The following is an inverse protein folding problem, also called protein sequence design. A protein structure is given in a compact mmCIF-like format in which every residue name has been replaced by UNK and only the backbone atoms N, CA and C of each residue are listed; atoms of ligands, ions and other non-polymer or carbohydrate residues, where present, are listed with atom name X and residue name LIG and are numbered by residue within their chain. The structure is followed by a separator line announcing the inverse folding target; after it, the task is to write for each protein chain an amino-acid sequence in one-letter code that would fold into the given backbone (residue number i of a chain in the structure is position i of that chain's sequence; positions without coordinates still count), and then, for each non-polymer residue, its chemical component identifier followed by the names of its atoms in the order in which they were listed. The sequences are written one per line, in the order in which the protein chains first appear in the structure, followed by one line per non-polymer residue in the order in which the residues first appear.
data_IF_129762205564
#
_entry.id   IF_129762205564
#
_cell.length_a   1.000
_cell.length_b   1.000
_cell.length_c   1.000
_cell.angle_alpha   90.00
_cell.angle_beta   90.00
_cell.angle_gamma   90.00
#
_symmetry.space_group_name_H-M   'P 1'
#
loop_
_entity.id
_entity.type
_entity.pdbx_description
1 polymer ?
#
# COMPACT_ATOMS: atom_id res chain seq x y z
N UNK A 1 -59.20 65.60 -18.75
CA UNK A 1 -58.19 65.05 -19.96
C UNK A 1 -57.62 64.00 -19.25
N UNK A 2 -57.39 62.49 -19.68
CA UNK A 2 -57.15 61.48 -19.18
C UNK A 2 -55.57 61.54 -19.36
N UNK A 3 -54.38 60.92 -18.46
CA UNK A 3 -53.29 60.34 -18.74
C UNK A 3 -53.39 58.90 -17.67
N UNK A 4 -53.14 57.51 -18.61
CA UNK A 4 -53.52 56.35 -18.34
C UNK A 4 -51.99 55.59 -16.73
N UNK A 5 -52.46 55.70 -15.98
CA UNK A 5 -52.34 54.90 -14.68
C UNK A 5 -51.72 53.53 -15.32
N UNK A 6 -50.43 53.31 -15.44
CA UNK A 6 -49.51 51.69 -15.94
C UNK A 6 -49.87 51.03 -13.80
N UNK A 7 -50.55 50.35 -13.85
CA UNK A 7 -50.70 49.09 -12.82
C UNK A 7 -49.30 47.54 -13.51
N UNK A 8 -48.21 48.68 -12.92
CA UNK A 8 -46.69 47.03 -12.64
C UNK A 8 -47.22 46.26 -11.95
N UNK A 9 -48.26 44.84 -12.14
CA UNK A 9 -47.81 43.86 -11.14
C UNK A 9 -46.65 43.27 -10.54
N UNK A 10 -46.25 43.01 -9.34
CA UNK A 10 -44.73 42.38 -8.80
C UNK A 10 -45.31 40.99 -9.47
N UNK A 11 -44.26 40.54 -10.21
CA UNK A 11 -43.78 39.06 -10.87
C UNK A 11 -44.00 38.60 -8.93
N UNK A 12 -44.37 37.37 -8.59
CA UNK A 12 -44.08 36.41 -7.71
C UNK A 12 -42.95 35.20 -7.72
N UNK A 13 -42.30 35.70 -6.87
CA UNK A 13 -41.15 34.93 -6.61
C UNK A 13 -41.45 33.73 -6.88
N UNK A 14 -40.07 33.55 -7.81
CA UNK A 14 -40.30 31.94 -8.31
C UNK A 14 -39.42 31.38 -7.39
N UNK A 15 -39.79 30.44 -6.16
CA UNK A 15 -39.27 29.73 -5.49
C UNK A 15 -38.24 28.72 -6.01
N UNK A 16 -37.27 28.60 -6.80
CA UNK A 16 -36.26 27.43 -6.87
C UNK A 16 -35.03 27.44 -6.12
N UNK A 17 -35.76 26.60 -5.62
CA UNK A 17 -34.44 26.16 -4.45
C UNK A 17 -32.82 26.07 -5.21
N UNK A 18 -32.19 27.15 -4.93
CA UNK A 18 -31.13 27.09 -5.60
C UNK A 18 -29.84 25.62 -6.04
N UNK A 19 -29.98 25.44 -7.25
CA UNK A 19 -29.29 24.15 -7.39
C UNK A 19 -27.89 23.37 -6.61
N UNK A 20 -27.06 24.57 -5.73
CA UNK A 20 -26.26 24.76 -5.27
C UNK A 20 -26.47 24.13 -3.87
N UNK A 21 -27.47 24.05 -3.19
CA UNK A 21 -28.25 23.43 -2.00
C UNK A 21 -27.98 22.15 -2.41
N UNK A 22 -28.23 21.60 -3.12
CA UNK A 22 -28.59 20.31 -3.52
C UNK A 22 -27.10 19.69 -3.72
N UNK A 23 -26.57 20.66 -4.51
CA UNK A 23 -24.57 19.59 -4.49
C UNK A 23 -23.75 20.14 -2.99
N UNK A 24 -24.08 21.25 -2.42
CA UNK A 24 -23.70 20.77 -1.05
C UNK A 24 -24.17 20.45 -0.11
N UNK A 25 -25.26 19.83 0.04
CA UNK A 25 -25.92 18.27 0.75
C UNK A 25 -25.16 17.33 0.56
N UNK A 26 -25.31 17.12 -1.51
CA UNK A 26 -24.44 15.90 -1.55
C UNK A 26 -23.19 15.70 -1.18
N UNK A 27 -22.32 17.07 -1.19
CA UNK A 27 -21.26 16.81 -0.96
C UNK A 27 -20.55 16.60 0.78
N UNK A 28 -22.00 17.24 1.92
CA UNK A 28 -21.63 17.04 2.93
C UNK A 28 -21.71 15.25 3.43
N UNK A 29 -23.00 15.05 3.14
CA UNK A 29 -23.08 13.20 2.84
C UNK A 29 -22.14 12.19 2.24
N UNK A 30 -21.29 13.21 1.18
CA UNK A 30 -20.11 11.95 1.07
C UNK A 30 -19.42 12.62 2.07
N UNK A 31 -18.84 13.76 2.35
CA UNK A 31 -17.67 13.68 3.56
C UNK A 31 -17.99 13.28 5.05
N UNK A 32 -19.51 13.13 5.52
CA UNK A 32 -20.00 12.18 6.45
C UNK A 32 -19.82 10.86 5.88
N UNK A 33 -20.11 9.91 5.39
CA UNK A 33 -19.87 8.92 5.16
C UNK A 33 -18.17 8.72 4.81
N UNK A 34 -17.65 9.25 4.25
CA UNK A 34 -15.88 9.26 4.44
C UNK A 34 -15.66 8.95 5.91
N UNK A 35 -15.93 9.86 6.53
CA UNK A 35 -15.62 10.71 8.16
C UNK A 35 -16.42 9.18 8.79
N UNK A 36 -16.96 8.73 8.83
CA UNK A 36 -17.74 7.73 9.33
C UNK A 36 -17.56 6.14 9.17
N UNK A 37 -16.69 6.42 7.90
CA UNK A 37 -16.01 5.19 7.35
C UNK A 37 -14.70 4.79 8.02
N UNK A 38 -13.57 6.06 7.97
CA UNK A 38 -12.68 6.33 8.79
C UNK A 38 -12.12 6.00 10.51
N UNK A 39 -14.01 6.72 11.42
CA UNK A 39 -14.20 6.23 12.60
C UNK A 39 -13.90 4.75 12.65
N UNK A 40 -15.37 3.88 12.08
CA UNK A 40 -15.25 2.85 11.96
C UNK A 40 -13.59 1.48 11.64
N UNK A 41 -13.02 2.55 10.33
CA UNK A 41 -11.41 2.03 10.21
C UNK A 41 -10.52 2.06 11.40
N UNK A 42 -10.49 3.39 12.05
CA UNK A 42 -9.79 3.77 13.49
C UNK A 42 -10.61 2.66 14.81
N UNK A 43 -11.20 2.45 14.98
CA UNK A 43 -11.99 1.21 15.83
C UNK A 43 -11.49 -0.21 15.18
N UNK A 44 -11.39 -0.58 14.29
CA UNK A 44 -11.01 -1.50 13.69
C UNK A 44 -9.68 -1.90 13.62
N UNK A 45 -8.73 -0.95 14.43
CA UNK A 45 -7.55 -1.68 14.41
C UNK A 45 -6.30 -0.24 13.60
N UNK A 46 -6.61 0.31 13.21
CA UNK A 46 -6.11 1.52 12.39
C UNK A 46 -5.08 2.63 13.50
N UNK A 47 -5.09 2.20 15.06
CA UNK A 47 -4.73 2.69 16.26
C UNK A 47 -3.28 1.93 16.50
N UNK A 48 -2.91 0.81 15.94
CA UNK A 48 -1.49 -0.31 16.26
C UNK A 48 -0.68 0.72 15.68
N UNK A 49 0.61 0.86 16.50
CA UNK A 49 1.91 1.21 16.27
C UNK A 49 2.34 0.59 14.77
N UNK A 50 3.18 1.66 13.66
CA UNK A 50 3.81 0.71 12.52
C UNK A 50 4.93 -0.46 13.37
N UNK A 51 5.15 -0.71 12.39
CA UNK A 51 6.20 -2.10 12.68
C UNK A 51 7.30 -1.68 12.12
N UNK A 52 8.30 -1.61 12.53
CA UNK A 52 9.31 -1.34 12.49
C UNK A 52 10.72 -2.30 12.65
N UNK A 53 11.42 -3.20 11.78
CA UNK A 53 12.35 -4.52 12.16
C UNK A 53 13.64 -4.30 11.23
N UNK A 54 14.92 -4.26 12.09
CA UNK A 54 16.05 -4.23 11.67
C UNK A 54 16.83 -5.55 11.48
N UNK A 55 17.93 -5.46 10.65
CA UNK A 55 18.45 -6.73 9.96
C UNK A 55 19.22 -7.40 11.69
N UNK A 56 19.30 -8.37 12.14
CA UNK A 56 19.77 -9.22 13.56
C UNK A 56 18.73 -9.04 14.64
N UNK A 57 17.62 -8.32 14.28
CA UNK A 57 16.70 -8.43 15.33
C UNK A 57 16.43 -10.06 15.79
N UNK A 58 16.72 -11.03 15.26
CA UNK A 58 16.48 -12.22 15.57
C UNK A 58 17.07 -12.74 17.23
N UNK A 59 17.38 -12.06 18.28
CA UNK A 59 17.21 -12.24 19.00
C UNK A 59 16.16 -12.60 20.01
N UNK A 60 15.81 -13.68 20.56
CA UNK A 60 14.13 -14.26 21.24
C UNK A 60 14.03 -13.17 22.68
N UNK A 61 14.05 -11.73 22.51
CA UNK A 61 13.44 -11.23 23.60
C UNK A 61 12.56 -11.15 23.87
N UNK A 62 12.00 -12.16 25.01
CA UNK A 62 11.01 -12.25 25.53
C UNK A 62 11.48 -11.34 26.91
N UNK A 63 11.07 -10.03 26.41
CA UNK A 63 10.94 -9.01 27.35
C UNK A 63 9.43 -8.73 27.25
N UNK A 64 8.58 -9.53 28.40
CA UNK A 64 7.12 -9.07 28.56
C UNK A 64 7.07 -7.52 28.53
N UNK A 65 6.76 -6.83 27.77
CA UNK A 65 6.48 -4.97 27.59
C UNK A 65 5.46 -5.29 29.33
N UNK A 66 6.15 -4.67 29.77
CA UNK A 66 5.51 -4.21 30.69
C UNK A 66 5.13 -3.17 30.62
N UNK A 67 3.55 -3.57 30.75
CA UNK A 67 2.05 -2.77 30.61
C UNK A 67 2.39 -1.45 31.89
N UNK A 68 3.47 -0.40 31.25
CA UNK A 68 3.30 0.74 32.06
C UNK A 68 2.35 1.64 31.85
N UNK A 69 1.01 1.39 32.53
CA UNK A 69 -0.14 2.37 32.73
C UNK A 69 0.26 3.36 33.42
N UNK A 70 0.41 4.86 32.63
CA UNK A 70 0.36 6.42 33.25
C UNK A 70 -0.11 6.66 32.17
N UNK A 71 -0.97 7.82 32.69
CA UNK A 71 -1.04 9.12 32.00
C UNK A 71 -2.88 9.35 31.64
N UNK A 72 -3.50 9.03 32.46
CA UNK A 72 -4.09 10.77 32.90
C UNK A 72 -5.24 10.95 31.81
N UNK A 73 -6.12 11.42 31.69
CA UNK A 73 -7.17 11.82 30.84
C UNK A 73 -6.69 13.55 30.57
N UNK A 74 -6.90 13.69 28.92
CA UNK A 74 -6.49 14.75 28.63
C UNK A 74 -7.52 14.66 27.58
N UNK A 75 -8.57 15.60 26.84
CA UNK A 75 -9.23 15.76 26.06
C UNK A 75 -8.42 16.94 25.36
N UNK A 76 -8.19 16.75 24.07
CA UNK A 76 -7.55 17.47 23.14
C UNK A 76 -8.14 17.06 21.62
N UNK A 77 -8.88 18.13 20.87
CA UNK A 77 -8.78 18.04 19.99
C UNK A 77 -7.94 18.12 18.89
N UNK A 78 -6.94 17.30 18.21
CA UNK A 78 -6.65 17.27 17.12
C UNK A 78 -6.82 16.24 15.85
N UNK A 79 -6.91 16.88 14.91
CA UNK A 79 -7.10 15.93 13.90
C UNK A 79 -6.32 14.82 13.47
N UNK A 80 -7.00 13.59 12.93
CA UNK A 80 -6.28 12.48 12.82
C UNK A 80 -4.95 12.25 11.51
N UNK A 81 -3.64 12.77 12.13
CA UNK A 81 -2.77 12.61 11.32
C UNK A 81 -1.90 11.24 12.15
N UNK A 82 -1.84 10.27 10.88
CA UNK A 82 -1.10 9.07 11.08
C UNK A 82 -0.13 9.60 12.68
N UNK A 83 0.34 8.58 13.38
CA UNK A 83 1.09 9.14 14.47
C UNK A 83 2.29 8.96 14.12
N UNK A 84 3.02 9.43 13.27
CA UNK A 84 4.12 9.15 12.98
C UNK A 84 5.12 9.12 14.12
N UNK A 85 5.61 7.46 14.34
CA UNK A 85 6.27 6.79 15.81
C UNK A 85 7.19 8.40 16.18
N UNK A 86 7.58 8.43 17.44
CA UNK A 86 9.03 9.57 17.90
C UNK A 86 9.76 8.32 16.80
N UNK A 87 10.71 8.45 16.14
CA UNK A 87 11.99 8.22 15.64
C UNK A 87 12.49 8.66 16.84
N UNK A 88 12.81 7.82 18.01
CA UNK A 88 14.07 7.76 19.34
C UNK A 88 15.11 8.82 18.37
N UNK A 89 16.10 9.11 19.11
CA UNK A 89 16.81 9.85 18.75
C UNK A 89 18.46 7.96 18.64
N UNK A 90 18.15 7.39 19.41
CA UNK A 90 18.41 6.06 18.89
C UNK A 90 18.27 5.16 17.92
N UNK A 91 17.03 5.29 17.58
CA UNK A 91 16.73 4.89 15.65
C UNK A 91 18.24 5.71 14.52
N UNK A 92 17.85 6.99 14.90
CA UNK A 92 18.90 8.13 13.83
C UNK A 92 20.37 7.58 14.18
N UNK A 93 20.87 6.71 15.53
CA UNK A 93 22.14 6.87 15.74
C UNK A 93 22.48 5.57 15.70
N UNK A 94 21.75 4.18 15.25
CA UNK A 94 21.96 3.50 15.35
C UNK A 94 22.10 2.78 13.43
N UNK A 95 23.43 2.05 14.03
CA UNK A 95 24.24 1.65 12.77
C UNK A 95 23.03 0.23 12.52
N UNK A 96 21.97 -0.10 12.90
CA UNK A 96 21.02 -0.83 12.26
C UNK A 96 20.33 -0.58 11.55
N UNK A 97 20.95 -1.59 10.29
CA UNK A 97 20.23 -1.71 9.16
C UNK A 97 18.71 -1.75 9.35
N UNK A 98 17.59 -0.94 8.73
CA UNK A 98 16.61 -1.53 8.45
C UNK A 98 16.61 -2.47 7.32
N UNK A 99 15.33 -3.35 7.93
CA UNK A 99 14.53 -4.84 7.14
C UNK A 99 13.49 -4.29 7.37
N UNK A 100 12.13 -4.23 7.47
CA UNK A 100 10.69 -4.10 7.47
C UNK A 100 10.38 -3.16 8.14
N UNK A 101 9.54 -2.01 7.25
CA UNK A 101 8.57 -0.64 7.75
C UNK A 101 6.96 -1.36 7.16
N UNK A 102 6.46 -1.61 8.71
CA UNK A 102 5.08 -1.60 7.88
C UNK A 102 4.02 -0.71 8.96
N UNK A 103 2.99 -0.16 7.69
CA UNK A 103 1.86 0.54 8.61
C UNK A 103 0.25 0.33 8.84
N UNK A 104 -0.54 0.72 9.19
CA UNK A 104 -1.93 0.05 9.77
C UNK A 104 -2.40 -0.78 8.80
N UNK A 105 -2.72 0.09 7.50
CA UNK A 105 -3.15 -0.52 5.86
C UNK A 105 -2.42 -1.63 5.65
N UNK A 106 -1.97 -1.72 6.34
CA UNK A 106 -1.36 -3.15 5.70
C UNK A 106 0.45 -3.07 4.33
N UNK A 107 0.25 -2.12 4.17
CA UNK A 107 1.35 -1.17 3.47
C UNK A 107 2.69 -0.73 3.91
N UNK A 108 3.51 -2.10 3.36
CA UNK A 108 5.04 -2.26 4.07
C UNK A 108 6.03 -1.72 2.62
N UNK A 109 7.83 -1.65 3.55
CA UNK A 109 8.73 -1.50 2.63
C UNK A 109 9.71 -2.99 3.40
N UNK A 110 10.42 -3.47 2.37
CA UNK A 110 11.73 -4.07 2.40
C UNK A 110 12.88 -3.65 2.32
N UNK A 111 13.64 -3.67 3.16
CA UNK A 111 14.88 -2.83 2.65
C UNK A 111 16.14 -3.69 2.19
N UNK A 112 17.12 -3.96 1.38
CA UNK A 112 18.33 -4.47 1.53
C UNK A 112 19.16 -3.96 2.82
N UNK A 113 20.43 -4.55 3.18
CA UNK A 113 21.04 -4.20 3.91
C UNK A 113 21.88 -2.86 3.56
N UNK A 114 22.09 -2.72 1.89
CA UNK A 114 22.66 -1.69 1.43
C UNK A 114 21.90 -0.18 1.64
N UNK A 115 20.65 -0.27 2.61
CA UNK A 115 19.27 0.18 2.81
C UNK A 115 18.37 0.86 1.41
N UNK A 116 18.89 0.35 0.38
CA UNK A 116 17.91 0.65 -0.64
C UNK A 116 16.58 -0.42 -0.33
N UNK A 117 15.52 -0.21 -0.96
CA UNK A 117 14.27 -0.30 -0.92
C UNK A 117 13.99 -1.75 -1.92
N UNK A 118 13.96 -2.97 -1.15
CA UNK A 118 14.03 -4.30 -1.95
C UNK A 118 12.56 -4.60 -2.13
N UNK A 119 11.38 -4.05 -1.55
CA UNK A 119 10.62 -4.42 -1.75
C UNK A 119 9.06 -3.06 -1.70
N UNK A 120 8.12 -2.80 -1.98
CA UNK A 120 7.37 -1.99 -1.92
C UNK A 120 5.82 -2.78 -1.75
N UNK A 121 5.21 -2.72 -0.70
CA UNK A 121 4.00 -2.57 -0.73
C UNK A 121 2.80 -2.06 -0.29
N UNK A 122 1.93 -1.52 -1.44
CA UNK A 122 1.14 -0.73 -1.03
C UNK A 122 -0.82 -1.00 -1.44
N UNK A 123 -1.13 -0.62 -0.33
CA UNK A 123 -2.70 -1.09 -0.10
C UNK A 123 -3.58 -1.08 -1.17
N UNK A 124 -4.29 -1.55 -1.80
CA UNK A 124 -5.03 -1.12 -3.17
C UNK A 124 -6.12 -0.29 -3.00
N UNK A 125 -6.65 -0.33 -1.70
CA UNK A 125 -7.87 0.44 -1.38
C UNK A 125 -9.15 -0.24 -2.00
N UNK A 126 -8.94 -0.95 -3.03
CA UNK A 126 -10.19 -1.86 -3.95
C UNK A 126 -11.32 -2.59 -2.98
N UNK A 127 -12.27 -2.41 -3.25
CA UNK A 127 -13.28 -3.35 -2.77
C UNK A 127 -12.78 -5.11 -2.40
N UNK A 128 -12.20 -5.83 -3.31
CA UNK A 128 -11.55 -6.95 -3.51
C UNK A 128 -10.78 -7.26 -2.35
N UNK A 129 -10.09 -5.89 -1.92
CA UNK A 129 -8.08 -6.05 -0.78
C UNK A 129 -7.45 -6.02 -2.05
N UNK A 130 -6.31 -6.53 -1.35
CA UNK A 130 -5.32 -6.25 -1.98
C UNK A 130 -4.12 -5.51 -2.05
N UNK A 131 -2.86 -5.98 -2.94
CA UNK A 131 -1.65 -5.10 -2.53
C UNK A 131 -1.05 -4.83 -4.12
N UNK A 132 -0.81 -4.01 -4.40
CA UNK A 132 0.44 -3.56 -5.47
C UNK A 132 1.66 -4.29 -4.28
N UNK A 133 2.53 -5.04 -5.26
CA UNK A 133 4.11 -5.38 -4.48
C UNK A 133 4.56 -4.81 -6.23
N UNK A 134 5.72 -3.76 -5.95
CA UNK A 134 6.82 -3.93 -6.47
C UNK A 134 8.64 -4.18 -5.95
N UNK A 135 9.07 -4.92 -6.64
CA UNK A 135 10.74 -5.59 -6.28
C UNK A 135 11.40 -4.31 -7.00
N UNK A 136 12.78 -4.46 -6.60
CA UNK A 136 13.80 -2.89 -6.92
C UNK A 136 15.34 -4.09 -6.93
N UNK A 137 16.08 -3.07 -7.66
CA UNK A 137 17.05 -3.59 -7.80
C UNK A 137 17.88 -2.83 -6.51
N UNK A 138 19.02 -3.77 -5.91
CA UNK A 138 19.76 -3.11 -4.81
C UNK A 138 21.15 -2.09 -5.40
N UNK A 139 20.67 -1.18 -5.76
CA UNK A 139 21.38 -0.07 -6.81
C UNK A 139 20.67 1.00 -6.48
N UNK A 140 21.86 2.42 -6.83
CA UNK A 140 21.04 3.53 -6.30
C UNK A 140 20.12 4.43 -7.50
N UNK A 141 20.43 3.97 -8.50
CA UNK A 141 18.95 3.93 -9.78
C UNK A 141 18.95 2.99 -9.18
N UNK A 142 17.04 3.13 -8.37
CA UNK A 142 16.35 2.12 -8.36
C UNK A 142 15.52 1.22 -9.63
N UNK A 143 15.95 0.45 -10.09
CA UNK A 143 15.32 -0.11 -11.49
C UNK A 143 14.15 -1.16 -10.82
N UNK A 144 12.89 -1.17 -11.46
CA UNK A 144 11.96 -2.03 -11.02
C UNK A 144 12.05 -3.34 -11.38
N UNK A 145 12.40 -4.71 -10.81
CA UNK A 145 12.79 -6.02 -11.50
C UNK A 145 11.17 -6.37 -11.84
N UNK A 146 10.10 -6.70 -10.78
CA UNK A 146 9.06 -7.17 -10.84
C UNK A 146 7.67 -5.89 -10.41
N UNK A 147 6.79 -6.18 -10.57
CA UNK A 147 5.37 -5.38 -10.59
C UNK A 147 4.17 -6.67 -9.96
N UNK A 148 3.31 -6.48 -9.16
CA UNK A 148 2.33 -7.30 -9.30
C UNK A 148 1.18 -6.32 -8.84
N UNK A 149 0.10 -6.59 -9.47
CA UNK A 149 -1.42 -5.63 -9.58
C UNK A 149 -2.04 -6.44 -7.95
N UNK A 150 -3.19 -5.61 -7.41
CA UNK A 150 -3.71 -6.55 -6.10
C UNK A 150 -4.52 -7.23 -7.05
N UNK A 151 -4.94 -7.88 -8.02
CA UNK A 151 -5.75 -9.03 -8.88
C UNK A 151 -5.08 -9.73 -9.19
N UNK A 152 -3.56 -9.77 -8.68
CA UNK A 152 -2.17 -10.61 -8.98
C UNK A 152 -2.05 -11.09 -10.64
N UNK A 153 -2.27 -9.76 -11.26
CA UNK A 153 -1.66 -9.59 -12.53
C UNK A 153 0.19 -9.25 -12.68
N UNK A 154 1.07 -9.73 -13.10
CA UNK A 154 2.35 -9.39 -12.68
C UNK A 154 3.26 -9.49 -14.14
N UNK A 155 4.52 -8.91 -13.75
CA UNK A 155 5.46 -8.46 -14.71
C UNK A 155 6.51 -8.15 -14.58
N UNK A 156 7.96 -9.45 -14.72
CA UNK A 156 9.20 -8.93 -14.68
C UNK A 156 10.14 -8.21 -15.93
N UNK A 157 10.53 -7.19 -15.01
CA UNK A 157 11.33 -6.30 -16.14
C UNK A 157 13.01 -6.76 -16.07
N UNK A 158 13.80 -6.76 -17.39
CA UNK A 158 15.28 -6.56 -17.05
C UNK A 158 16.08 -5.50 -16.60
N UNK A 159 17.06 -5.51 -15.49
CA UNK A 159 17.42 -5.20 -14.74
C UNK A 159 18.41 -4.08 -15.60
N UNK A 160 18.85 -3.95 -17.04
CA UNK A 160 19.50 -2.97 -17.49
C UNK A 160 19.01 -2.03 -18.57
N UNK A 161 17.40 -3.31 -19.50
CA UNK A 161 17.09 -2.34 -20.73
C UNK A 161 15.64 -2.27 -20.27
N UNK A 162 15.49 -2.44 -19.47
CA UNK A 162 13.83 -2.05 -18.88
C UNK A 162 12.91 -2.70 -19.59
N UNK A 163 13.27 -3.38 -20.65
CA UNK A 163 12.54 -4.83 -21.52
C UNK A 163 11.69 -5.85 -20.12
N UNK A 164 10.54 -6.26 -20.86
CA UNK A 164 9.40 -6.96 -19.82
C UNK A 164 9.79 -8.23 -20.30
N UNK A 165 10.26 -9.18 -19.46
CA UNK A 165 10.53 -10.45 -19.64
C UNK A 165 9.69 -11.72 -19.34
N UNK A 166 8.92 -11.24 -18.72
CA UNK A 166 7.90 -12.08 -18.44
C UNK A 166 6.53 -11.21 -17.40
N UNK A 167 5.14 -11.68 -17.75
CA UNK A 167 3.87 -11.59 -17.93
C UNK A 167 2.89 -12.40 -17.24
N UNK A 168 1.96 -12.55 -16.40
CA UNK A 168 1.22 -13.67 -15.86
C UNK A 168 0.13 -12.67 -15.49
N UNK A 169 -1.44 -13.37 -15.19
CA UNK A 169 -2.29 -12.96 -14.90
C UNK A 169 -3.44 -14.48 -14.33
N UNK A 170 -4.58 -14.32 -14.25
CA UNK A 170 -5.13 -15.39 -13.38
C UNK A 170 -5.36 -17.00 -14.36
N UNK A 171 -4.88 -16.42 -15.52
CA UNK A 171 -4.71 -18.01 -16.43
C UNK A 171 -3.54 -18.57 -16.87
N UNK A 172 -2.33 -17.60 -16.98
CA UNK A 172 -1.19 -18.08 -17.11
C UNK A 172 -0.60 -17.16 -17.49
N UNK A 173 0.36 -17.31 -17.99
CA UNK A 173 2.03 -16.40 -17.83
C UNK A 173 2.84 -16.66 -19.58
N UNK A 174 3.39 -15.81 -19.43
CA UNK A 174 4.72 -16.29 -20.82
C UNK A 174 5.95 -15.62 -19.88
N UNK A 175 7.06 -15.98 -20.41
CA UNK A 175 8.25 -15.59 -20.48
C UNK A 175 8.46 -14.95 -22.06
N UNK A 176 9.22 -13.81 -22.25
CA UNK A 176 9.59 -13.11 -23.41
C UNK A 176 11.62 -13.00 -23.40
N UNK A 177 12.05 -13.31 -24.79
CA UNK A 177 13.44 -12.65 -24.53
C UNK A 177 13.80 -11.16 -24.87
N UNK A 178 14.95 -10.31 -24.51
CA UNK A 178 14.93 -9.34 -25.18
C UNK A 178 14.14 -8.55 -26.18
N UNK A 179 14.30 -9.62 -27.58
CA UNK A 179 13.79 -8.89 -28.56
C UNK A 179 12.02 -8.79 -28.47
N UNK A 180 11.41 -9.00 -27.50
CA UNK A 180 9.93 -9.72 -27.36
C UNK A 180 9.14 -10.87 -27.56
N UNK A 181 10.20 -11.77 -28.19
CA UNK A 181 9.45 -13.24 -28.60
C UNK A 181 8.93 -13.79 -27.62
N UNK A 182 7.99 -14.93 -27.67
CA UNK A 182 7.70 -15.66 -26.70
C UNK A 182 8.53 -16.88 -26.37
N UNK A 183 9.02 -17.06 -25.30
CA UNK A 183 10.24 -17.95 -25.48
C UNK A 183 9.77 -19.01 -24.37
N UNK A 184 8.83 -18.85 -23.88
CA UNK A 184 7.68 -20.03 -22.81
C UNK A 184 6.36 -19.75 -22.40
N UNK A 185 5.27 -20.25 -22.52
CA UNK A 185 4.30 -19.92 -22.25
C UNK A 185 3.66 -20.95 -21.06
N UNK A 186 2.92 -20.71 -20.40
CA UNK A 186 2.39 -21.86 -19.08
C UNK A 186 0.87 -21.64 -18.75
N UNK A 187 -0.10 -22.30 -18.31
CA UNK A 187 -1.20 -21.97 -18.15
C UNK A 187 -1.60 -22.16 -16.55
N UNK A 188 -2.08 -21.61 -15.12
CA UNK A 188 -2.27 -21.96 -14.53
C UNK A 188 -3.14 -23.92 -14.37
N UNK A 189 -2.96 -24.26 -13.78
CA UNK A 189 -3.75 -25.85 -13.62
C UNK A 189 -5.10 -25.88 -12.50
N UNK A 190 -6.15 -25.35 -12.88
CA UNK A 190 -7.01 -25.03 -12.20
C UNK A 190 -7.51 -26.40 -11.82
N UNK A 191 -7.81 -26.37 -10.19
CA UNK A 191 -8.06 -27.86 -9.52
C UNK A 191 -7.09 -28.86 -9.24
N UNK A 192 -5.47 -28.72 -9.33
CA UNK A 192 -4.80 -29.51 -9.21
C UNK A 192 -3.89 -28.74 -7.90
N UNK A 193 -3.61 -29.43 -6.36
CA UNK A 193 -3.34 -28.69 -5.43
C UNK A 193 -1.91 -29.24 -5.61
N UNK A 194 -1.00 -28.94 -6.79
CA UNK A 194 0.61 -29.01 -7.03
C UNK A 194 1.48 -28.56 -6.54
N UNK A 195 2.37 -29.19 -5.76
CA UNK A 195 3.17 -28.76 -4.88
C UNK A 195 4.13 -27.79 -5.27
N UNK A 196 3.99 -26.62 -5.08
CA UNK A 196 4.99 -25.33 -5.76
C UNK A 196 6.33 -25.44 -4.88
N UNK A 197 7.76 -26.15 -5.42
CA UNK A 197 8.79 -25.94 -5.03
C UNK A 197 9.35 -24.63 -5.43
N UNK A 198 9.33 -23.62 -4.69
CA UNK A 198 10.34 -22.33 -5.24
C UNK A 198 12.15 -22.89 -4.34
N UNK A 199 12.98 -22.78 -5.73
CA UNK A 199 14.21 -23.02 -5.30
C UNK A 199 14.69 -21.65 -5.26
N UNK A 200 15.09 -21.27 -3.81
CA UNK A 200 16.48 -19.96 -4.12
C UNK A 200 17.59 -20.89 -4.32
N UNK A 201 18.31 -20.06 -5.58
CA UNK A 201 20.04 -20.28 -5.84
C UNK A 201 20.45 -18.92 -4.93
N UNK A 202 21.28 -18.49 -3.96
CA UNK A 202 21.89 -17.79 -3.29
C UNK A 202 23.35 -18.39 -3.60
N UNK A 203 24.28 -17.12 -4.25
CA UNK A 203 25.16 -17.29 -4.59
C UNK A 203 26.22 -16.99 -2.89
N UNK A 204 26.94 -17.74 -2.61
CA UNK A 204 27.70 -17.40 -1.27
C UNK A 204 28.89 -17.38 -2.04
N UNK A 205 30.30 -16.74 -1.55
CA UNK A 205 31.25 -16.26 -2.29
C UNK A 205 32.47 -17.63 -2.09
N UNK A 206 31.75 -18.82 -1.25
CA UNK A 206 32.53 -20.66 -1.37
C UNK A 206 31.60 -21.23 -1.97
N UNK A 207 30.58 -21.35 -2.62
CA UNK A 207 29.73 -22.38 -3.53
C UNK A 207 28.39 -22.06 -3.34
N UNK A 208 27.82 -23.15 -4.68
CA UNK A 208 26.97 -22.63 -4.98
C UNK A 208 25.94 -23.76 -3.28
N UNK A 209 25.03 -23.03 -2.85
CA UNK A 209 24.09 -23.42 -1.77
C UNK A 209 22.59 -24.00 -2.21
N UNK A 210 21.96 -24.66 -2.01
CA UNK A 210 20.49 -24.52 -2.42
C UNK A 210 19.91 -24.74 -1.18
N UNK A 211 18.80 -24.23 -0.88
CA UNK A 211 18.23 -23.98 -0.04
C UNK A 211 16.16 -23.90 -0.66
N UNK A 212 15.58 -25.09 -0.33
CA UNK A 212 15.03 -25.68 -0.78
C UNK A 212 13.58 -25.13 0.49
N UNK A 213 12.71 -24.32 0.16
CA UNK A 213 11.32 -23.99 0.73
C UNK A 213 10.38 -24.53 0.55
N UNK A 214 9.76 -25.32 1.89
CA UNK A 214 8.32 -25.44 1.76
C UNK A 214 7.20 -25.10 2.25
N UNK A 215 6.05 -24.86 1.32
CA UNK A 215 4.84 -24.00 2.02
C UNK A 215 3.94 -24.94 1.68
#
# INVERSE_FOLDING_TARGET
MVHAGWIVQPKEPTHEEPQWTKLCHWVVERLQLAIKQRTEQAESGLNKPPILRHYGDAKPHFKHQKKTGGGSGGVDNTWPYPQIPEVNQEDQDSLRQKLHYRINDGSSFLYYPSGFVAVCQSHSGLSCGGFYTNVFSDQLSAVTLASITAVGRGTVTHPLSGTVTAVWDQRGGMTCDPEGAVTKEWTWQIGVKERIVIQVRTRAPWGQQFSQYRI
#
